data_IF_008406558232
#
_entry.id   IF_008406558232
#
_cell.length_a   1.000
_cell.length_b   1.000
_cell.length_c   1.000
_cell.angle_alpha   90.00
_cell.angle_beta   90.00
_cell.angle_gamma   90.00
#
_symmetry.space_group_name_H-M   'P 1'
#
loop_
_entity.id
_entity.type
_entity.pdbx_description
1 polymer ?
#
# COMPACT_ATOMS: atom_id res chain seq x y z
N UNK A 1 7.08 23.80 17.76
CA UNK A 1 7.61 22.46 17.08
C UNK A 1 6.44 22.84 15.98
N UNK A 2 6.40 22.90 15.10
CA UNK A 2 5.71 23.13 13.75
C UNK A 2 5.11 21.51 13.14
N UNK A 3 3.97 21.00 13.72
CA UNK A 3 3.49 20.22 13.38
C UNK A 3 4.05 19.71 11.59
N UNK A 4 4.60 18.49 11.32
CA UNK A 4 5.52 18.42 10.06
C UNK A 4 3.50 18.12 8.97
N UNK A 5 3.57 18.61 8.01
CA UNK A 5 2.62 18.99 6.81
C UNK A 5 2.26 17.41 6.25
N UNK A 6 3.18 16.62 6.66
CA UNK A 6 2.99 15.69 5.99
C UNK A 6 2.35 13.62 6.89
N UNK A 7 2.58 14.34 8.26
CA UNK A 7 2.53 13.30 8.31
C UNK A 7 1.01 12.90 8.91
N UNK A 8 0.29 13.85 9.03
CA UNK A 8 -1.10 13.66 8.47
C UNK A 8 -1.85 14.67 7.50
N UNK A 9 -2.07 14.28 6.25
CA UNK A 9 -2.25 15.28 5.18
C UNK A 9 -4.10 15.19 5.46
N UNK A 10 -4.40 16.17 6.06
CA UNK A 10 -6.04 16.93 6.08
C UNK A 10 -6.37 17.11 4.58
N UNK A 11 -7.46 16.06 4.05
CA UNK A 11 -7.89 16.23 2.74
C UNK A 11 -8.95 17.31 2.15
N UNK A 12 -8.76 18.30 3.85
CA UNK A 12 -9.39 19.24 3.18
C UNK A 12 -8.29 20.56 2.82
N UNK A 13 -6.86 20.34 3.42
CA UNK A 13 -5.62 20.83 2.81
C UNK A 13 -5.03 20.42 1.44
N UNK A 14 -4.94 19.14 1.19
CA UNK A 14 -5.32 18.50 -0.20
C UNK A 14 -6.23 19.09 -0.89
N UNK A 15 -7.84 18.86 -0.52
CA UNK A 15 -8.60 19.33 -1.53
C UNK A 15 -8.49 21.52 -1.69
N UNK A 16 -7.60 21.69 -1.15
CA UNK A 16 -7.19 23.38 -1.04
C UNK A 16 -6.33 23.61 -2.17
N UNK A 17 -4.98 22.53 -2.14
CA UNK A 17 -3.94 22.68 -3.47
C UNK A 17 -4.83 22.01 -4.55
N UNK A 18 -5.80 21.48 -4.13
CA UNK A 18 -6.30 21.19 -6.28
C UNK A 18 -6.36 22.00 -7.55
N UNK A 19 -6.11 23.37 -6.98
CA UNK A 19 -6.11 23.91 -7.69
C UNK A 19 -5.76 24.41 -8.60
N UNK A 20 -4.62 23.14 -9.07
CA UNK A 20 -4.15 23.45 -10.32
C UNK A 20 -4.68 22.09 -11.04
N UNK A 21 -5.62 21.48 -10.96
CA UNK A 21 -6.14 20.44 -11.51
C UNK A 21 -6.90 20.86 -12.40
N UNK A 22 -7.51 20.06 -13.59
CA UNK A 22 -8.76 20.73 -14.78
C UNK A 22 -10.21 21.17 -13.42
N UNK A 23 -11.09 22.16 -13.53
CA UNK A 23 -12.27 22.20 -12.84
C UNK A 23 -13.20 21.23 -12.97
N UNK A 24 -12.89 20.50 -14.37
CA UNK A 24 -14.11 19.52 -14.70
C UNK A 24 -14.38 18.48 -13.18
N UNK A 25 -13.18 17.96 -12.93
CA UNK A 25 -13.34 16.83 -11.92
C UNK A 25 -12.90 17.25 -10.77
N UNK A 26 -13.21 18.49 -10.00
CA UNK A 26 -13.26 18.78 -8.66
C UNK A 26 -14.28 18.01 -7.79
N UNK A 27 -15.26 17.60 -8.30
CA UNK A 27 -16.77 16.73 -7.33
C UNK A 27 -15.99 15.48 -7.31
N UNK A 28 -15.31 15.14 -8.50
CA UNK A 28 -14.58 13.57 -8.31
C UNK A 28 -13.09 13.47 -7.53
N UNK A 29 -12.51 14.70 -7.99
CA UNK A 29 -11.08 15.24 -6.86
C UNK A 29 -11.48 14.93 -5.27
N UNK A 30 -12.94 15.41 -4.89
CA UNK A 30 -13.09 15.30 -3.60
C UNK A 30 -13.53 14.68 -2.85
N UNK A 31 -14.72 13.68 -3.89
CA UNK A 31 -14.75 12.82 -3.85
C UNK A 31 -13.76 11.56 -3.16
N UNK A 32 -12.61 11.35 -4.28
CA UNK A 32 -11.61 10.41 -3.68
C UNK A 32 -10.49 10.55 -2.76
N UNK A 33 -10.54 11.95 -2.41
CA UNK A 33 -10.04 12.57 -1.60
C UNK A 33 -10.57 11.73 0.45
N UNK A 34 -11.56 12.28 0.12
CA UNK A 34 -12.55 11.55 0.92
C UNK A 34 -12.73 10.33 1.54
N UNK A 35 -12.72 9.44 0.32
CA UNK A 35 -12.19 8.46 0.40
C UNK A 35 -11.35 7.56 0.92
N UNK A 36 -10.00 8.26 0.42
CA UNK A 36 -9.05 7.97 0.95
C UNK A 36 -8.58 8.37 2.23
N UNK A 37 -9.39 9.23 2.85
CA UNK A 37 -9.49 9.45 4.37
C UNK A 37 -10.26 8.48 4.79
N UNK A 38 -11.65 8.36 4.50
CA UNK A 38 -12.38 7.34 5.49
C UNK A 38 -12.23 6.39 5.77
N UNK A 39 -11.74 5.16 4.90
CA UNK A 39 -11.03 4.37 4.53
C UNK A 39 -9.20 4.00 4.82
N UNK A 40 -8.83 5.26 5.02
CA UNK A 40 -7.21 5.36 5.70
C UNK A 40 -6.36 4.79 4.32
N UNK A 41 -6.70 4.59 3.12
CA UNK A 41 -5.60 3.96 2.53
C UNK A 41 -4.40 4.12 1.99
N UNK A 42 -4.11 5.52 2.11
CA UNK A 42 -2.73 5.69 2.68
C UNK A 42 -2.69 6.34 4.10
N UNK A 43 -1.68 5.47 4.49
CA UNK A 43 -1.04 5.63 5.90
C UNK A 43 0.30 6.05 6.42
N UNK A 44 0.87 7.10 6.92
CA UNK A 44 2.41 6.98 7.46
C UNK A 44 2.34 6.89 8.89
N UNK A 45 3.94 5.93 8.48
CA UNK A 45 4.08 5.50 9.89
C UNK A 45 5.75 6.41 10.30
N UNK A 46 5.51 6.74 11.19
CA UNK A 46 6.88 6.86 12.13
C UNK A 46 7.61 6.85 11.91
N UNK A 47 8.92 7.22 11.65
CA UNK A 47 10.39 6.39 11.97
C UNK A 47 11.45 7.11 12.56
N UNK A 48 11.63 6.54 13.70
CA UNK A 48 13.29 6.46 14.26
C UNK A 48 14.01 5.85 14.16
N UNK A 49 14.97 6.23 13.37
CA UNK A 49 16.35 5.38 13.42
C UNK A 49 16.68 4.63 15.12
N UNK A 50 16.96 6.19 15.79
CA UNK A 50 17.29 5.29 16.91
C UNK A 50 16.58 4.55 17.37
N UNK A 51 15.62 3.79 17.43
CA UNK A 51 14.50 3.13 17.92
C UNK A 51 14.54 1.77 17.36
N UNK A 52 14.84 0.92 17.45
CA UNK A 52 14.60 -0.89 16.80
C UNK A 52 13.12 -1.07 16.83
N UNK A 53 12.40 -1.00 17.78
CA UNK A 53 11.12 -1.07 17.01
C UNK A 53 10.67 -0.60 16.77
N UNK A 54 10.75 0.56 16.41
CA UNK A 54 10.39 1.80 15.12
C UNK A 54 10.44 0.99 14.08
N UNK A 55 11.66 0.67 14.19
CA UNK A 55 12.49 -0.17 13.07
C UNK A 55 11.55 -1.53 12.95
N UNK A 56 11.31 -1.88 13.37
CA UNK A 56 10.69 -3.23 13.65
C UNK A 56 9.07 -3.60 12.80
N UNK A 57 8.59 -2.15 13.40
CA UNK A 57 7.29 -2.17 12.95
C UNK A 57 7.15 -1.46 12.06
N UNK A 58 8.31 -1.38 10.88
CA UNK A 58 8.21 -0.45 9.71
C UNK A 58 8.37 -1.89 8.99
N UNK A 59 9.67 -2.59 9.26
CA UNK A 59 9.49 -3.94 8.43
C UNK A 59 8.73 -4.90 8.81
N UNK A 60 7.71 -5.05 9.39
CA UNK A 60 6.54 -6.07 9.85
C UNK A 60 5.66 -5.39 9.26
N UNK A 61 4.95 -3.95 8.68
CA UNK A 61 4.41 -3.73 8.15
C UNK A 61 4.35 -3.53 6.62
N UNK A 62 5.86 -3.63 6.50
CA UNK A 62 5.78 -4.26 4.79
C UNK A 62 5.93 -5.40 4.15
N UNK A 63 6.46 -6.09 5.39
CA UNK A 63 6.12 -7.58 5.07
C UNK A 63 4.53 -8.04 4.81
N UNK A 64 4.02 -7.49 5.92
CA UNK A 64 2.02 -7.51 5.63
C UNK A 64 1.60 -6.95 4.83
N UNK A 65 2.02 -6.03 3.79
CA UNK A 65 1.72 -5.40 2.92
C UNK A 65 1.54 -6.04 1.82
N UNK A 66 3.29 -6.82 1.32
CA UNK A 66 3.77 -7.73 0.51
C UNK A 66 2.85 -8.99 0.45
N UNK A 67 2.47 -10.09 1.96
CA UNK A 67 1.84 -11.31 2.05
C UNK A 67 0.07 -10.67 1.24
N UNK A 68 -0.15 -9.66 1.88
CA UNK A 68 -1.89 -9.32 1.03
C UNK A 68 -1.77 -9.54 -0.54
N UNK A 69 -0.76 -8.99 -1.18
CA UNK A 69 -0.86 -8.79 -2.60
C UNK A 69 -0.52 -10.22 -2.94
N UNK A 70 0.09 -11.09 -2.42
CA UNK A 70 -0.03 -12.61 -2.58
C UNK A 70 -0.92 -13.05 -2.31
N UNK A 71 -1.91 -13.11 -1.49
CA UNK A 71 -2.76 -13.75 -1.21
C UNK A 71 -4.50 -13.57 -2.49
N UNK A 72 -4.50 -12.15 -2.79
CA UNK A 72 -5.06 -11.66 -3.86
C UNK A 72 -4.72 -12.85 -5.24
N UNK A 73 -3.63 -13.01 -5.32
CA UNK A 73 -3.64 -13.72 -6.83
C UNK A 73 -4.23 -14.84 -6.88
N UNK A 74 -5.09 -14.67 -8.38
CA UNK A 74 -6.00 -15.92 -8.48
C UNK A 74 -4.83 -17.30 -8.49
N UNK A 75 -4.95 -17.70 -8.02
CA UNK A 75 -4.53 -19.43 -7.90
C UNK A 75 -5.09 -20.08 -9.68
N UNK A 76 -4.49 -20.27 -10.51
CA UNK A 76 -4.29 -20.96 -11.54
C UNK A 76 -5.32 -22.25 -11.46
N UNK A 77 -6.18 -22.67 -11.53
CA UNK A 77 -6.64 -23.91 -10.79
C UNK A 77 -5.70 -25.03 -11.81
N UNK A 78 -4.89 -25.82 -11.02
CA UNK A 78 -3.85 -26.81 -11.46
C UNK A 78 -5.01 -28.01 -12.57
N UNK A 79 -4.73 -27.86 -14.16
CA UNK A 79 -5.27 -28.77 -14.43
C UNK A 79 -4.67 -30.40 -13.98
N UNK A 80 -5.53 -31.13 -13.25
CA UNK A 80 -5.60 -32.64 -12.94
C UNK A 80 -4.69 -33.30 -14.12
N UNK A 81 -3.89 -32.83 -15.48
CA UNK A 81 -3.53 -33.60 -16.32
C UNK A 81 -2.62 -33.24 -16.72
N UNK A 82 -1.73 -32.25 -16.13
CA UNK A 82 -0.51 -31.93 -15.77
C UNK A 82 0.54 -32.81 -14.43
N UNK A 83 0.61 -34.00 -15.27
CA UNK A 83 1.53 -34.89 -14.40
C UNK A 83 3.16 -34.66 -14.35
N UNK A 84 3.54 -34.27 -13.09
CA UNK A 84 4.41 -34.14 -12.58
C UNK A 84 5.72 -34.53 -13.29
N UNK A 85 6.29 -34.06 -14.67
CA UNK A 85 7.62 -33.89 -14.59
C UNK A 85 8.39 -33.12 -14.17
N UNK A 86 8.92 -34.02 -12.49
CA UNK A 86 9.94 -34.16 -12.02
C UNK A 86 11.16 -34.28 -12.90
N UNK A 87 11.87 -33.04 -12.75
CA UNK A 87 13.17 -33.19 -13.38
C UNK A 87 13.73 -33.71 -12.00
N UNK A 88 14.18 -35.41 -12.65
CA UNK A 88 15.52 -35.85 -11.87
C UNK A 88 16.71 -35.29 -11.89
N UNK A 89 16.98 -34.32 -11.10
CA UNK A 89 18.77 -33.93 -11.46
C UNK A 89 19.32 -35.23 -10.94
N UNK A 90 19.47 -35.27 -11.56
CA UNK A 90 21.07 -36.39 -11.54
C UNK A 90 22.30 -35.70 -11.06
N UNK A 91 22.30 -36.20 -9.74
CA UNK A 91 23.96 -36.02 -9.45
C UNK A 91 24.43 -37.31 -8.52
N UNK A 92 25.22 -37.81 -9.31
CA UNK A 92 26.58 -38.90 -8.65
C UNK A 92 26.07 -39.77 -7.57
#
# INVERSE_FOLDING_TARGET
>A
MLPCRFLDPNPHELVADIHHLPPKFQKLNKAIATLIDDFSLVRFLPLDISDEESMGELLFTIDSAIQFDEEQEVRIPHDPDEEDEGWEDGAD
#
